data_IF_901701279140
#
_entry.id   IF_901701279140
#
_cell.length_a   1.000
_cell.length_b   1.000
_cell.length_c   1.000
_cell.angle_alpha   90.00
_cell.angle_beta   90.00
_cell.angle_gamma   90.00
#
_symmetry.space_group_name_H-M   'P 1'
#
loop_
_entity.id
_entity.type
_entity.pdbx_description
1 polymer ?
#
# COMPACT_ATOMS: atom_id res chain seq x y z
N UNK A 1 10.54 -5.31 9.68
CA UNK A 1 10.66 -6.61 8.98
C UNK A 1 10.05 -7.48 9.76
N UNK A 2 8.92 -8.74 8.78
CA UNK A 2 7.87 -9.12 9.35
C UNK A 2 6.57 -8.84 9.74
N UNK A 3 6.23 -7.53 9.52
CA UNK A 3 4.83 -6.72 9.93
C UNK A 3 4.32 -7.10 7.94
N UNK A 4 2.65 -7.01 8.27
CA UNK A 4 1.79 -6.85 7.22
C UNK A 4 1.69 -5.51 7.09
N UNK A 5 1.35 -5.41 5.47
CA UNK A 5 0.59 -4.40 4.88
C UNK A 5 -0.52 -4.52 4.35
N UNK A 6 -1.84 -3.55 4.85
CA UNK A 6 -3.12 -3.83 4.17
C UNK A 6 -3.32 -2.46 3.22
N UNK A 7 -2.85 -2.65 1.57
CA UNK A 7 -3.40 -1.65 1.04
C UNK A 7 -4.84 -1.29 1.13
N UNK A 8 -4.75 0.25 1.10
CA UNK A 8 -6.15 1.04 1.12
C UNK A 8 -6.28 1.61 -0.22
N UNK A 9 -5.01 1.91 -0.69
CA UNK A 9 -4.91 2.76 -1.47
C UNK A 9 -3.16 2.70 -2.63
N UNK A 10 -2.99 3.23 -3.41
CA UNK A 10 -2.36 2.92 -4.37
C UNK A 10 -1.59 4.16 -4.81
N UNK A 11 -0.13 4.32 -4.92
CA UNK A 11 0.33 4.85 -5.76
C UNK A 11 1.59 4.57 -6.90
N UNK A 12 0.61 4.83 -7.77
CA UNK A 12 1.12 4.64 -9.73
C UNK A 12 2.64 4.80 -9.84
N UNK A 13 3.51 4.08 -10.28
CA UNK A 13 4.70 4.59 -10.41
C UNK A 13 5.25 3.08 -11.09
N UNK A 14 4.26 2.57 -12.13
CA UNK A 14 4.28 0.96 -13.06
C UNK A 14 4.60 1.08 -14.13
N UNK A 15 3.42 2.18 -14.46
CA UNK A 15 3.26 2.69 -16.26
C UNK A 15 2.97 1.68 -17.05
N UNK A 16 2.61 0.40 -16.63
CA UNK A 16 2.21 -0.21 -17.97
C UNK A 16 0.87 0.14 -17.91
N UNK A 17 -0.34 0.56 -17.08
CA UNK A 17 -1.86 0.60 -17.38
C UNK A 17 -1.63 1.90 -17.75
N UNK A 18 -1.31 2.74 -17.77
CA UNK A 18 -1.39 4.45 -17.41
C UNK A 18 -2.67 5.01 -18.82
N UNK A 19 -2.06 4.13 -19.96
CA UNK A 19 -2.74 4.27 -21.54
C UNK A 19 -4.29 4.37 -21.40
N UNK A 20 -4.43 2.89 -20.90
CA UNK A 20 -5.88 2.00 -20.19
C UNK A 20 -6.84 3.06 -19.44
N UNK A 21 -5.80 3.19 -18.10
CA UNK A 21 -5.99 3.52 -16.23
C UNK A 21 -5.24 4.55 -16.29
N UNK A 22 -5.23 5.32 -16.74
CA UNK A 22 -4.69 6.93 -15.65
C UNK A 22 -4.33 6.98 -14.86
N UNK A 23 -2.78 7.64 -14.41
CA UNK A 23 -2.83 7.76 -12.65
C UNK A 23 -4.00 8.60 -11.74
N UNK A 24 -4.15 9.63 -12.77
CA UNK A 24 -5.77 10.43 -11.81
C UNK A 24 -6.70 9.47 -11.69
N UNK A 25 -6.75 8.59 -11.99
CA UNK A 25 -7.95 7.54 -11.98
C UNK A 25 -7.89 6.80 -10.17
N UNK A 26 -9.06 7.40 -9.41
CA UNK A 26 -8.48 6.65 -8.16
C UNK A 26 -8.88 5.07 -8.24
N UNK A 27 -8.26 4.12 -7.59
CA UNK A 27 -8.42 2.54 -7.49
C UNK A 27 -9.10 2.41 -5.99
N UNK A 28 -10.52 2.12 -5.51
CA UNK A 28 -10.57 1.71 -4.53
C UNK A 28 -10.19 0.67 -4.05
N UNK A 29 -10.38 0.62 -2.39
CA UNK A 29 -10.04 -0.52 -1.90
C UNK A 29 -11.58 -1.11 -1.95
N UNK A 30 -11.77 -2.71 -2.03
CA UNK A 30 -12.89 -2.86 -1.89
C UNK A 30 -13.26 -3.61 -0.05
N UNK A 31 -14.70 -2.81 0.24
CA UNK A 31 -14.47 -2.71 2.15
C UNK A 31 -14.66 -4.51 2.50
N UNK A 32 -15.34 -4.86 1.66
CA UNK A 32 -15.88 -6.61 1.95
C UNK A 32 -14.14 -7.20 2.06
N UNK A 33 -13.47 -6.61 0.89
CA UNK A 33 -11.90 -7.13 1.09
C UNK A 33 -11.05 -6.96 1.85
N UNK A 34 -10.94 -5.76 2.54
CA UNK A 34 -10.31 -5.22 3.19
C UNK A 34 -11.06 -5.71 4.99
N UNK A 35 -11.74 -6.11 4.80
CA UNK A 35 -12.75 -6.97 6.49
C UNK A 35 -12.03 -8.11 6.15
N UNK A 36 -11.95 -9.12 4.96
CA UNK A 36 -11.48 -10.57 4.83
C UNK A 36 -9.89 -10.48 5.74
N UNK A 37 -8.97 -9.24 4.82
CA UNK A 37 -8.06 -9.65 4.76
C UNK A 37 -7.57 -9.12 6.15
N UNK A 38 -8.19 -8.41 7.26
CA UNK A 38 -8.06 -7.95 8.76
C UNK A 38 -8.21 -8.99 9.34
N UNK A 39 -9.43 -9.72 9.34
CA UNK A 39 -10.16 -11.25 9.97
C UNK A 39 -9.11 -11.86 9.65
N UNK A 40 -9.06 -12.40 8.23
CA UNK A 40 -7.76 -13.56 8.23
C UNK A 40 -6.36 -13.05 8.94
N UNK A 41 -5.90 -12.40 9.07
CA UNK A 41 -4.51 -12.03 9.41
C UNK A 41 -4.79 -12.06 11.07
N UNK A 42 -5.97 -11.42 11.84
CA UNK A 42 -6.56 -11.86 13.06
C UNK A 42 -6.24 -13.62 13.72
N UNK A 43 -6.81 -14.15 12.72
CA UNK A 43 -7.41 -15.33 13.09
C UNK A 43 -5.56 -16.13 12.74
N UNK A 44 -4.84 -15.66 11.93
CA UNK A 44 -3.45 -16.51 11.78
C UNK A 44 -2.91 -15.94 12.92
N UNK A 45 -2.66 -15.10 13.00
CA UNK A 45 -1.23 -14.72 14.13
C UNK A 45 -2.23 -15.00 15.59
N UNK A 46 -3.50 -14.90 16.12
CA UNK A 46 -4.28 -14.89 17.32
C UNK A 46 -4.33 -13.77 17.62
N UNK A 47 -3.56 -12.10 17.13
CA UNK A 47 -3.61 -11.46 17.72
C UNK A 47 -4.73 -10.28 17.38
N UNK A 48 -5.42 -9.79 18.32
CA UNK A 48 -6.65 -8.34 18.00
C UNK A 48 -6.43 -6.93 18.53
N UNK A 49 -7.13 -6.57 18.13
CA UNK A 49 -6.84 -4.66 18.36
C UNK A 49 -6.02 -4.10 18.58
N UNK A 50 -4.98 -3.66 19.82
CA UNK A 50 -3.94 -3.26 19.59
C UNK A 50 -2.71 -3.80 18.89
N UNK A 51 -2.96 -4.80 19.66
CA UNK A 51 -1.76 -6.48 18.71
C UNK A 51 -1.62 -6.38 17.74
N UNK A 52 -2.55 -6.56 17.13
CA UNK A 52 -2.96 -6.63 15.37
C UNK A 52 -2.40 -5.48 15.09
N UNK A 53 -2.71 -4.18 15.03
CA UNK A 53 -2.31 -2.82 14.80
C UNK A 53 -0.94 -2.50 14.98
N UNK A 54 0.06 -3.63 15.61
CA UNK A 54 1.42 -3.22 16.11
C UNK A 54 1.82 -3.99 14.93
N UNK A 55 1.54 -5.35 14.04
CA UNK A 55 1.86 -6.17 13.64
C UNK A 55 1.14 -5.39 11.50
N UNK A 56 0.06 -5.14 11.65
CA UNK A 56 -0.75 -4.81 10.47
C UNK A 56 -1.24 -2.99 10.45
N UNK A 57 -0.62 -2.82 9.36
CA UNK A 57 -0.33 -1.50 8.81
C UNK A 57 -1.12 -1.52 7.95
N UNK A 58 -2.30 -0.45 7.67
CA UNK A 58 -3.31 -0.60 6.50
C UNK A 58 -2.73 0.87 5.98
N UNK A 59 -2.69 1.47 4.56
CA UNK A 59 -1.82 2.36 4.36
C UNK A 59 -1.82 2.84 2.69
N UNK A 60 -1.13 3.40 2.37
CA UNK A 60 -0.68 3.62 0.83
C UNK A 60 0.26 2.84 0.21
N UNK A 61 0.41 1.96 -0.61
CA UNK A 61 1.75 1.37 -1.32
C UNK A 61 2.21 1.59 -2.49
N UNK A 62 3.19 1.94 -2.57
CA UNK A 62 3.56 2.70 -4.12
C UNK A 62 4.19 1.82 -4.78
N UNK A 63 3.93 1.71 -5.99
CA UNK A 63 4.24 0.66 -6.74
C UNK A 63 5.04 0.86 -8.19
N UNK A 64 6.28 0.28 -8.29
CA UNK A 64 7.25 1.05 -9.01
C UNK A 64 7.38 0.19 -10.16
N UNK A 65 8.06 0.47 -11.62
CA UNK A 65 8.73 -0.43 -12.22
C UNK A 65 10.17 -0.48 -12.62
N UNK A 66 10.80 0.55 -11.75
CA UNK A 66 12.19 0.56 -11.36
C UNK A 66 12.77 0.09 -10.23
N UNK A 67 13.29 -1.52 -9.97
CA UNK A 67 14.03 -2.05 -9.24
C UNK A 67 14.70 -1.56 -8.22
N UNK A 68 15.38 -0.48 -8.65
CA UNK A 68 16.82 0.65 -7.87
C UNK A 68 16.10 1.85 -8.23
N UNK A 69 14.90 1.54 -7.62
CA UNK A 69 14.00 3.17 -7.36
C UNK A 69 15.26 3.83 -6.29
N UNK A 70 15.81 3.16 -4.98
CA UNK A 70 16.56 3.48 -4.55
C UNK A 70 17.20 4.66 -4.43
N UNK A 71 18.35 4.41 -6.51
CA UNK A 71 19.59 5.12 -6.65
C UNK A 71 18.70 6.33 -6.56
N UNK A 72 17.66 6.42 -6.88
CA UNK A 72 16.94 7.81 -7.29
C UNK A 72 16.63 8.47 -5.87
N UNK A 73 16.23 7.91 -5.15
CA UNK A 73 15.57 8.83 -3.72
C UNK A 73 15.33 10.16 -3.67
N UNK A 74 16.78 10.51 -3.60
CA UNK A 74 16.67 12.50 -3.42
C UNK A 74 15.99 13.00 -4.46
N UNK A 75 15.80 12.47 -5.71
CA UNK A 75 14.61 13.12 -6.70
C UNK A 75 12.73 12.72 -6.28
N UNK A 76 12.90 11.48 -5.95
CA UNK A 76 11.49 10.49 -5.62
C UNK A 76 10.75 11.15 -4.56
N UNK A 77 11.82 11.89 -3.40
CA UNK A 77 11.58 12.04 -1.80
C UNK A 77 9.96 13.02 -1.90
N UNK A 78 10.09 13.90 -3.06
CA UNK A 78 8.63 15.15 -2.66
C UNK A 78 8.00 14.46 -2.53
N UNK A 79 7.64 13.50 -3.84
CA UNK A 79 6.49 12.51 -4.79
C UNK A 79 5.96 11.43 -3.93
N UNK A 80 6.89 10.71 -2.77
CA UNK A 80 6.25 10.25 -1.61
C UNK A 80 6.03 10.34 -0.53
N UNK A 81 6.23 12.05 -0.72
CA UNK A 81 5.73 12.40 0.83
C UNK A 81 4.16 12.95 0.49
N UNK A 82 4.11 12.62 -0.85
CA UNK A 82 2.11 13.58 -0.60
C UNK A 82 1.67 12.21 -0.89
N UNK A 83 1.83 11.14 -0.90
CA UNK A 83 0.97 10.14 -0.19
C UNK A 83 1.06 9.69 1.54
N UNK A 84 1.93 10.49 2.20
CA UNK A 84 2.20 10.16 3.53
C UNK A 84 1.04 11.25 4.17
N UNK A 85 0.48 12.03 3.62
CA UNK A 85 -0.87 12.84 4.33
C UNK A 85 -1.97 12.76 4.07
#
# INVERSE_FOLDING_TARGET
>A
IGDYVLAHAYMRRDGILDRVVPPNIPIPALAEVQMALQEAAAQVTGERGEQLKKRLRTGTVLTYDDRNWELRWAQERPLINLSRA
#
